data_IF_179379786197
#
_entry.id   IF_179379786197
#
_cell.length_a   1.000
_cell.length_b   1.000
_cell.length_c   1.000
_cell.angle_alpha   90.00
_cell.angle_beta   90.00
_cell.angle_gamma   90.00
#
_symmetry.space_group_name_H-M   'P 1'
#
loop_
_entity.id
_entity.type
_entity.pdbx_description
1 polymer ?
#
# COMPACT_ATOMS: atom_id res chain seq x y z
N UNK A 1 -23.54 -0.65 70.71
CA UNK A 1 -22.63 -0.99 69.68
C UNK A 1 -22.77 -0.48 68.14
N UNK A 2 -22.00 0.86 67.95
CA UNK A 2 -21.76 2.10 67.00
C UNK A 2 -20.82 1.66 66.12
N UNK A 3 -21.68 1.30 64.59
CA UNK A 3 -21.17 0.86 63.14
C UNK A 3 -20.51 2.57 63.07
N UNK A 4 -19.47 2.32 63.04
CA UNK A 4 -18.77 3.34 62.38
C UNK A 4 -18.51 3.75 60.24
N UNK A 5 -19.38 4.05 59.63
CA UNK A 5 -18.92 3.69 57.83
C UNK A 5 -17.59 4.73 57.77
N UNK A 6 -16.87 4.21 57.20
CA UNK A 6 -15.61 4.29 56.82
C UNK A 6 -16.17 4.81 54.97
N UNK A 7 -15.53 6.17 54.37
CA UNK A 7 -16.21 6.89 53.74
C UNK A 7 -15.11 7.18 52.93
N UNK A 8 -14.23 6.23 51.94
CA UNK A 8 -13.29 6.45 51.01
C UNK A 8 -13.39 7.05 50.15
N UNK A 9 -12.04 8.64 50.39
CA UNK A 9 -12.35 9.40 49.21
C UNK A 9 -11.81 8.75 48.03
N UNK A 10 -13.08 9.06 46.81
CA UNK A 10 -12.13 8.81 44.92
C UNK A 10 -11.70 10.13 45.07
N UNK A 11 -10.22 9.04 44.41
CA UNK A 11 -9.43 10.38 43.75
C UNK A 11 -9.96 10.42 42.49
N UNK A 12 -10.16 11.30 41.50
CA UNK A 12 -10.40 11.43 40.16
C UNK A 12 -8.70 11.70 39.59
N UNK A 13 -8.41 10.92 39.20
CA UNK A 13 -7.10 11.14 38.01
C UNK A 13 -7.47 12.06 36.61
N UNK A 14 -7.19 13.17 37.25
CA UNK A 14 -7.56 13.94 35.61
C UNK A 14 -6.32 13.42 34.15
N UNK A 15 -6.97 13.09 33.61
CA UNK A 15 -5.64 12.81 32.27
C UNK A 15 -5.27 13.99 31.73
N UNK A 16 -3.95 14.31 31.49
CA UNK A 16 -3.13 14.95 31.52
C UNK A 16 -3.68 15.23 30.03
N UNK A 17 -4.08 15.67 29.41
CA UNK A 17 -3.82 15.51 27.40
C UNK A 17 -2.38 16.11 27.80
N UNK A 18 -1.30 15.40 27.26
CA UNK A 18 0.11 16.25 26.92
C UNK A 18 0.27 16.53 25.65
N UNK A 19 1.02 18.06 26.17
CA UNK A 19 0.84 18.92 24.78
C UNK A 19 1.88 17.86 23.64
N UNK A 20 1.57 18.30 22.06
CA UNK A 20 2.17 18.64 21.35
C UNK A 20 3.94 18.15 21.49
N UNK A 21 4.50 17.28 21.30
CA UNK A 21 6.48 17.38 21.48
C UNK A 21 6.60 18.52 21.11
N UNK A 22 7.43 19.17 21.74
CA UNK A 22 8.23 20.40 21.62
C UNK A 22 8.86 20.04 19.96
N UNK A 23 9.07 21.13 18.69
CA UNK A 23 10.12 20.61 17.94
C UNK A 23 11.52 21.08 18.52
N UNK A 24 12.28 20.28 19.03
CA UNK A 24 13.90 19.95 19.37
C UNK A 24 14.13 21.40 18.75
N UNK A 25 14.44 22.46 19.48
CA UNK A 25 15.46 23.77 18.90
C UNK A 25 16.60 22.92 18.53
N UNK A 26 17.01 23.26 17.22
CA UNK A 26 18.20 22.86 16.56
C UNK A 26 18.06 22.59 15.31
N UNK A 27 16.96 21.96 14.88
CA UNK A 27 16.75 22.01 13.18
C UNK A 27 16.68 22.78 12.19
N UNK A 28 17.57 23.90 11.26
CA UNK A 28 17.27 24.86 10.42
C UNK A 28 16.24 24.26 9.45
N UNK A 29 15.40 23.97 9.41
CA UNK A 29 14.49 24.01 8.25
C UNK A 29 14.68 24.65 7.10
N UNK A 30 15.26 23.65 5.98
CA UNK A 30 14.83 23.91 4.63
C UNK A 30 13.76 24.31 3.97
N UNK A 31 13.23 25.38 3.46
CA UNK A 31 11.78 25.68 3.04
C UNK A 31 11.83 25.05 1.62
N UNK A 32 10.21 24.43 1.24
CA UNK A 32 9.72 23.90 0.12
C UNK A 32 10.58 25.01 -1.20
N UNK A 33 10.93 24.82 -2.17
CA UNK A 33 10.92 25.41 -3.44
C UNK A 33 10.04 25.71 -4.02
N UNK A 34 9.61 27.00 -4.71
CA UNK A 34 8.87 27.28 -4.95
C UNK A 34 7.91 27.15 -6.53
N UNK A 35 8.75 25.68 -6.98
CA UNK A 35 8.13 24.73 -7.76
C UNK A 35 7.58 24.00 -7.30
N UNK A 36 7.89 23.23 -6.38
CA UNK A 36 7.08 22.07 -5.34
C UNK A 36 5.89 22.93 -4.77
N UNK A 37 5.46 23.91 -4.44
CA UNK A 37 4.65 24.92 -3.76
C UNK A 37 3.49 25.31 -5.08
N UNK A 38 4.09 25.50 -5.97
CA UNK A 38 3.04 25.73 -7.00
C UNK A 38 2.41 24.12 -7.56
N UNK A 39 3.54 23.07 -7.77
CA UNK A 39 2.73 21.95 -7.84
C UNK A 39 2.01 21.36 -6.96
N UNK A 40 2.31 21.68 -5.56
CA UNK A 40 0.87 21.16 -4.82
C UNK A 40 -0.56 21.95 -5.22
N UNK A 41 -0.29 23.23 -5.16
CA UNK A 41 -1.46 24.05 -5.25
C UNK A 41 -1.86 23.75 -6.43
N UNK A 42 -1.21 23.41 -7.40
CA UNK A 42 -1.95 22.89 -8.89
C UNK A 42 -3.27 21.33 -8.97
N UNK A 43 -1.67 20.37 -7.71
CA UNK A 43 -2.84 19.32 -7.68
C UNK A 43 -3.95 19.55 -6.69
N UNK A 44 -3.94 19.88 -5.87
CA UNK A 44 -4.98 20.36 -5.13
C UNK A 44 -6.17 21.24 -5.23
N UNK A 45 -6.04 21.91 -6.40
CA UNK A 45 -7.02 22.86 -7.35
C UNK A 45 -7.82 21.95 -8.39
N UNK A 46 -6.77 20.80 -8.95
CA UNK A 46 -7.14 20.26 -10.11
C UNK A 46 -8.33 19.97 -10.16
N UNK A 47 -9.51 19.73 -11.19
CA UNK A 47 -10.57 19.21 -11.61
C UNK A 47 -9.97 18.40 -12.59
N UNK A 48 -10.87 17.05 -12.38
CA UNK A 48 -10.66 16.08 -13.90
C UNK A 48 -11.25 17.04 -14.83
N UNK A 49 -10.33 17.13 -16.19
CA UNK A 49 -11.01 17.71 -17.09
C UNK A 49 -11.11 16.40 -18.72
N UNK A 50 -10.44 15.24 -18.16
CA UNK A 50 -10.32 14.91 -19.50
C UNK A 50 -10.73 13.07 -18.65
N UNK A 51 -12.17 12.91 -19.02
CA UNK A 51 -11.95 11.14 -18.74
C UNK A 51 -11.39 10.43 -19.21
N UNK A 52 -10.93 9.66 -18.44
CA UNK A 52 -10.14 8.83 -18.69
C UNK A 52 -10.51 8.26 -20.25
N UNK A 53 -9.17 7.60 -20.58
CA UNK A 53 -9.86 7.38 -21.73
C UNK A 53 -9.65 6.25 -22.09
N UNK A 54 -11.36 5.73 -22.75
CA UNK A 54 -11.30 3.87 -22.69
C UNK A 54 -9.90 3.01 -23.55
N UNK A 55 -9.95 3.45 -24.22
CA UNK A 55 -8.36 3.14 -24.77
C UNK A 55 -7.20 3.22 -24.66
N UNK A 56 -6.77 3.26 -23.83
CA UNK A 56 -5.54 3.15 -23.49
C UNK A 56 -5.18 2.03 -22.68
N UNK A 57 -5.59 0.39 -23.41
CA UNK A 57 -4.75 -0.83 -23.29
C UNK A 57 -2.87 0.04 -23.97
N UNK A 58 -2.26 0.34 -23.05
CA UNK A 58 -1.04 1.13 -23.38
C UNK A 58 -0.69 0.35 -22.26
N UNK A 59 0.31 -0.79 -22.52
CA UNK A 59 1.14 -1.27 -21.26
C UNK A 59 2.29 -0.06 -20.53
N UNK A 60 1.71 -0.15 -19.09
CA UNK A 60 2.30 0.36 -18.67
C UNK A 60 4.34 0.07 -18.72
N UNK A 61 4.76 1.01 -19.27
CA UNK A 61 6.27 0.95 -19.71
C UNK A 61 7.01 0.15 -18.38
N UNK A 62 6.47 0.20 -17.34
CA UNK A 62 7.49 -0.59 -16.19
C UNK A 62 6.86 -1.67 -16.01
N UNK A 63 5.64 -2.29 -16.69
CA UNK A 63 5.49 -3.57 -16.42
C UNK A 63 5.95 -4.47 -17.23
N UNK A 64 6.67 -4.28 -18.26
CA UNK A 64 7.87 -4.85 -19.04
C UNK A 64 9.40 -5.25 -18.38
N UNK A 65 9.04 -5.72 -16.86
CA UNK A 65 10.10 -6.87 -16.21
C UNK A 65 9.72 -8.12 -15.99
N UNK A 66 10.50 -8.86 -17.16
CA UNK A 66 9.83 -10.27 -17.41
C UNK A 66 10.13 -10.30 -16.28
N UNK A 67 9.42 -12.08 -15.68
CA UNK A 67 9.59 -12.68 -14.72
C UNK A 67 10.87 -13.09 -14.63
N UNK A 68 11.84 -12.22 -13.00
CA UNK A 68 12.94 -12.00 -12.96
C UNK A 68 13.75 -13.54 -13.13
N UNK A 69 14.30 -13.16 -14.54
CA UNK A 69 15.31 -14.76 -14.49
C UNK A 69 15.84 -15.04 -13.91
N UNK A 70 15.77 -17.00 -13.81
CA UNK A 70 17.26 -17.34 -12.67
C UNK A 70 18.63 -16.54 -13.47
N UNK A 71 19.23 -16.08 -12.48
CA UNK A 71 20.42 -15.18 -12.66
C UNK A 71 21.26 -16.11 -13.56
N UNK A 72 21.46 -16.13 -14.76
CA UNK A 72 22.47 -15.93 -15.43
C UNK A 72 23.91 -15.20 -15.90
N UNK A 73 24.80 -15.73 -16.21
CA UNK A 73 26.41 -15.43 -16.10
C UNK A 73 26.36 -13.86 -16.47
N UNK A 74 26.97 -12.73 -15.36
CA UNK A 74 27.29 -11.61 -16.20
C UNK A 74 27.91 -11.45 -17.26
N UNK A 75 27.62 -10.20 -18.30
CA UNK A 75 27.89 -10.09 -19.82
C UNK A 75 27.36 -9.39 -20.38
N UNK A 76 26.57 -8.34 -20.27
CA UNK A 76 26.09 -7.25 -21.34
C UNK A 76 25.95 -6.12 -20.67
N UNK A 77 26.74 -5.14 -21.58
CA UNK A 77 26.73 -3.51 -20.90
C UNK A 77 25.82 -3.23 -21.29
N UNK A 78 24.70 -2.39 -20.76
CA UNK A 78 23.64 -1.62 -21.17
C UNK A 78 24.27 -0.16 -21.52
N UNK A 79 23.44 -0.78 -23.06
CA UNK A 79 23.47 0.14 -24.19
C UNK A 79 22.62 1.55 -23.84
N UNK A 80 23.01 2.99 -22.97
CA UNK A 80 22.21 4.03 -23.37
C UNK A 80 21.10 3.83 -23.86
N UNK A 81 19.89 3.23 -22.87
CA UNK A 81 18.65 4.31 -23.59
C UNK A 81 18.46 5.83 -23.66
N UNK A 82 18.37 6.43 -24.57
CA UNK A 82 18.07 7.95 -24.51
C UNK A 82 17.32 8.11 -23.75
N UNK A 83 17.23 9.20 -22.59
CA UNK A 83 15.03 9.19 -21.96
C UNK A 83 14.34 9.48 -22.99
N UNK A 84 13.61 8.60 -23.63
CA UNK A 84 12.39 9.14 -24.36
C UNK A 84 11.33 9.72 -23.11
N UNK A 85 10.70 10.87 -23.47
CA UNK A 85 10.51 11.95 -22.78
C UNK A 85 9.69 11.63 -21.84
N UNK A 86 9.42 11.57 -20.86
CA UNK A 86 9.00 11.41 -19.52
C UNK A 86 7.65 12.32 -19.33
N UNK A 87 7.13 11.20 -19.44
CA UNK A 87 5.23 11.41 -19.32
C UNK A 87 5.12 11.94 -17.69
N UNK A 88 5.15 13.31 -18.17
CA UNK A 88 4.33 14.01 -17.12
C UNK A 88 3.07 13.37 -16.20
N UNK A 89 3.36 13.11 -14.66
CA UNK A 89 1.72 12.63 -14.41
C UNK A 89 0.71 13.58 -14.58
N UNK A 90 -0.16 13.09 -14.28
CA UNK A 90 -1.66 13.55 -14.35
C UNK A 90 -1.95 14.42 -12.96
N UNK A 91 -2.19 15.79 -12.78
CA UNK A 91 -2.34 15.93 -11.43
C UNK A 91 -3.32 15.88 -11.07
N UNK A 92 -5.07 15.49 -11.99
CA UNK A 92 -6.16 15.31 -11.17
C UNK A 92 -6.04 13.77 -11.10
N UNK A 93 -5.44 13.19 -11.61
CA UNK A 93 -4.99 11.56 -11.03
C UNK A 93 -4.42 11.56 -9.88
N UNK A 94 -3.28 12.23 -10.04
CA UNK A 94 -2.55 12.01 -8.44
C UNK A 94 -4.08 12.42 -7.33
N UNK A 95 -4.55 13.30 -7.57
CA UNK A 95 -5.68 13.96 -6.33
C UNK A 95 -6.95 12.95 -6.36
N UNK A 96 -7.19 12.35 -7.14
CA UNK A 96 -8.29 11.18 -7.14
C UNK A 96 -7.61 10.06 -6.66
N UNK A 97 -6.50 9.66 -7.09
CA UNK A 97 -5.69 8.31 -6.25
C UNK A 97 -5.53 8.73 -4.46
N UNK A 98 -4.91 9.66 -4.62
CA UNK A 98 -4.92 10.32 -3.10
C UNK A 98 -6.55 10.17 -2.12
N UNK A 99 -7.84 10.74 -3.10
CA UNK A 99 -9.14 10.40 -2.38
C UNK A 99 -9.26 9.39 -2.07
N UNK A 100 -8.90 8.53 -3.19
CA UNK A 100 -9.64 7.13 -3.30
C UNK A 100 -8.81 6.14 -2.04
N UNK A 101 -7.51 6.59 -1.82
CA UNK A 101 -6.68 6.04 -0.74
C UNK A 101 -7.14 6.18 0.46
N UNK A 102 -7.53 7.76 0.97
CA UNK A 102 -8.38 8.02 1.94
C UNK A 102 -9.78 7.56 2.02
N UNK A 103 -10.37 7.00 0.89
CA UNK A 103 -11.70 6.41 1.49
C UNK A 103 -11.64 4.96 1.42
N UNK A 104 -9.99 4.25 1.82
CA UNK A 104 -9.83 3.09 1.93
C UNK A 104 -10.07 2.12 0.64
N UNK A 105 -9.88 2.79 -0.37
CA UNK A 105 -10.50 2.55 -1.59
C UNK A 105 -8.68 2.52 -2.49
N UNK A 106 -7.75 1.66 -2.14
CA UNK A 106 -6.57 1.68 -3.16
C UNK A 106 -6.80 1.61 -3.87
N UNK A 107 -5.76 3.06 -4.74
CA UNK A 107 -5.64 2.59 -5.97
C UNK A 107 -3.92 1.97 -6.40
N UNK A 108 -3.49 1.29 -5.47
CA UNK A 108 -2.15 0.89 -4.68
C UNK A 108 -1.19 1.72 -4.56
N UNK A 109 -0.44 2.03 -5.47
CA UNK A 109 0.57 3.35 -5.85
C UNK A 109 -0.02 4.80 -5.62
N UNK A 110 0.03 5.59 -5.15
CA UNK A 110 -0.35 7.14 -5.95
C UNK A 110 1.09 7.36 -6.86
N UNK A 111 0.64 7.42 -8.14
CA UNK A 111 2.24 7.57 -8.93
C UNK A 111 1.42 8.66 -10.15
N UNK A 112 -0.23 9.03 -10.31
CA UNK A 112 -0.80 9.91 -11.41
C UNK A 112 -0.53 9.44 -12.55
N UNK A 113 -0.60 7.92 -12.66
CA UNK A 113 -0.86 7.70 -14.11
C UNK A 113 -2.55 7.14 -14.14
N UNK A 114 -2.82 5.98 -15.16
CA UNK A 114 -4.20 5.79 -15.43
C UNK A 114 -3.83 4.56 -15.25
N UNK A 115 -4.01 4.01 -14.14
CA UNK A 115 -4.00 2.46 -14.70
C UNK A 115 -4.87 1.72 -14.22
N UNK A 116 -4.99 -0.42 -14.56
CA UNK A 116 -6.38 -0.59 -14.28
C UNK A 116 -6.33 -0.74 -12.67
N UNK A 117 -5.58 -1.01 -11.61
CA UNK A 117 -5.92 -0.37 -10.14
C UNK A 117 -6.32 0.21 -9.98
N UNK A 118 -6.32 1.85 -10.74
CA UNK A 118 -6.35 3.23 -10.28
C UNK A 118 -8.63 2.63 -11.10
N UNK A 119 -8.38 2.52 -12.27
CA UNK A 119 -9.80 1.55 -12.60
C UNK A 119 -10.63 1.46 -11.89
N UNK A 120 -9.93 -0.19 -11.35
CA UNK A 120 -10.63 -0.98 -10.70
C UNK A 120 -11.19 -0.70 -8.84
N UNK A 121 -10.74 0.34 -8.49
CA UNK A 121 -10.91 1.25 -7.28
C UNK A 121 -11.65 2.36 -7.60
N UNK A 122 -11.69 2.85 -8.65
CA UNK A 122 -12.72 3.42 -9.07
C UNK A 122 -13.65 2.76 -9.09
N UNK A 123 -14.14 1.83 -10.28
CA UNK A 123 -15.31 0.59 -10.02
C UNK A 123 -15.68 0.45 -8.52
N UNK A 124 -14.79 0.37 -7.80
CA UNK A 124 -15.35 -0.25 -6.35
C UNK A 124 -15.62 1.04 -5.92
N UNK A 125 -15.30 1.51 -5.71
CA UNK A 125 -16.14 2.93 -4.92
C UNK A 125 -17.08 3.40 -5.02
N UNK A 126 -17.89 3.67 -6.60
CA UNK A 126 -18.92 3.86 -7.30
C UNK A 126 -19.85 2.71 -6.86
N UNK A 127 -19.50 1.28 -6.97
CA UNK A 127 -20.39 0.67 -6.43
C UNK A 127 -20.86 0.64 -5.06
N UNK A 128 -19.69 0.70 -4.31
CA UNK A 128 -20.08 1.24 -2.92
C UNK A 128 -20.56 2.66 -2.63
N UNK A 129 -20.59 3.38 -3.48
CA UNK A 129 -21.63 4.31 -2.92
C UNK A 129 -22.66 4.95 -4.20
N UNK A 130 -22.85 4.14 -4.94
CA UNK A 130 -24.44 4.15 -5.47
C UNK A 130 -24.51 4.96 -6.52
N UNK A 131 -22.95 4.91 -7.12
CA UNK A 131 -22.68 5.70 -8.56
C UNK A 131 -22.76 4.91 -9.58
N UNK A 132 -23.07 5.24 -11.30
CA UNK A 132 -22.75 4.19 -12.05
C UNK A 132 -21.47 3.63 -12.11
N UNK A 133 -21.89 2.19 -12.04
CA UNK A 133 -20.32 1.78 -12.10
C UNK A 133 -19.10 1.45 -13.92
N UNK A 134 -18.33 2.70 -14.15
CA UNK A 134 -17.83 2.42 -15.78
C UNK A 134 -16.49 2.74 -14.91
N UNK A 135 -15.75 2.99 -13.79
CA UNK A 135 -14.44 3.13 -14.07
C UNK A 135 -13.64 4.13 -14.10
N UNK A 136 -14.32 5.32 -14.46
CA UNK A 136 -13.67 6.27 -15.12
C UNK A 136 -13.82 7.39 -13.76
N UNK A 137 -12.73 8.28 -13.48
CA UNK A 137 -12.51 9.27 -12.71
C UNK A 137 -13.39 10.54 -13.09
N UNK A 138 -14.69 10.56 -13.01
CA UNK A 138 -15.11 11.56 -13.43
C UNK A 138 -15.99 12.62 -12.25
N UNK A 139 -16.50 13.79 -13.11
CA UNK A 139 -16.40 14.58 -11.69
C UNK A 139 -17.88 14.53 -11.18
N UNK A 140 -18.43 13.44 -11.12
CA UNK A 140 -19.82 12.56 -10.29
C UNK A 140 -18.84 11.90 -9.08
N UNK A 141 -17.81 11.22 -9.69
CA UNK A 141 -16.95 10.68 -8.75
C UNK A 141 -15.96 11.70 -7.76
N UNK A 142 -15.28 12.59 -8.42
CA UNK A 142 -15.09 13.71 -7.55
C UNK A 142 -16.07 14.01 -6.68
N UNK A 143 -17.01 15.01 -7.01
CA UNK A 143 -17.76 15.55 -6.04
C UNK A 143 -18.16 14.19 -4.96
N UNK A 144 -17.95 12.88 -5.17
CA UNK A 144 -18.88 12.21 -4.09
C UNK A 144 -17.36 12.10 -3.24
N UNK A 145 -16.12 11.73 -3.64
CA UNK A 145 -15.39 11.68 -2.62
C UNK A 145 -14.83 12.86 -1.96
N UNK A 146 -14.77 13.88 -2.24
CA UNK A 146 -15.07 15.32 -2.13
C UNK A 146 -15.92 15.87 -1.03
N UNK A 147 -17.40 15.37 -1.16
CA UNK A 147 -18.04 14.93 0.35
C UNK A 147 -17.75 14.23 1.11
N UNK A 148 -17.02 13.12 0.72
CA UNK A 148 -16.14 12.41 2.22
C UNK A 148 -15.39 13.03 2.97
N UNK A 149 -14.34 13.82 2.20
CA UNK A 149 -12.95 14.58 2.86
C UNK A 149 -12.44 15.30 1.78
N UNK A 150 -12.74 16.55 2.31
CA UNK A 150 -12.34 17.90 1.60
C UNK A 150 -10.88 18.42 1.78
N UNK A 151 -10.10 17.45 2.77
CA UNK A 151 -8.71 17.87 2.80
C UNK A 151 -7.93 17.96 1.55
N UNK A 152 -6.73 19.02 1.62
CA UNK A 152 -5.91 18.88 0.45
C UNK A 152 -5.49 17.35 0.29
N UNK A 153 -5.34 16.95 -1.20
CA UNK A 153 -4.79 15.81 -1.62
C UNK A 153 -2.98 15.65 -1.65
N UNK A 154 -2.31 16.77 -1.79
CA UNK A 154 -1.25 16.92 -1.16
C UNK A 154 -0.50 18.24 -0.42
N UNK A 155 0.21 17.62 0.87
CA UNK A 155 0.36 18.60 2.07
C UNK A 155 2.05 18.97 2.07
N UNK A 156 2.03 20.20 2.58
CA UNK A 156 3.36 20.07 3.23
C UNK A 156 4.45 18.97 4.40
N UNK A 157 5.34 18.13 4.35
CA UNK A 157 5.83 17.95 5.20
C UNK A 157 7.42 18.43 5.85
N UNK A 158 7.65 18.43 6.63
CA UNK A 158 9.41 18.25 7.57
C UNK A 158 9.78 16.85 7.53
N UNK A 159 10.78 16.27 6.55
CA UNK A 159 11.45 15.43 6.98
C UNK A 159 12.14 15.63 8.71
N UNK A 160 11.85 14.31 9.48
CA UNK A 160 12.45 14.03 10.13
C UNK A 160 13.52 13.66 11.26
N UNK A 161 14.33 13.63 11.74
CA UNK A 161 15.48 12.85 12.00
C UNK A 161 15.11 11.13 11.94
N UNK A 162 13.85 10.88 12.46
CA UNK A 162 13.46 9.85 11.76
C UNK A 162 13.46 9.06 10.62
N UNK A 163 12.76 9.78 10.10
CA UNK A 163 12.77 9.61 8.41
C UNK A 163 14.43 9.24 7.72
N UNK A 164 15.33 9.85 8.34
CA UNK A 164 16.65 10.14 7.81
C UNK A 164 17.18 9.09 8.32
N UNK A 165 17.44 8.38 9.24
CA UNK A 165 18.27 8.15 10.32
C UNK A 165 18.61 6.53 9.67
N UNK A 166 17.66 5.51 8.68
CA UNK A 166 18.53 4.45 8.56
C UNK A 166 18.05 3.43 10.24
N UNK A 167 19.02 2.61 9.67
CA UNK A 167 19.61 1.97 8.64
C UNK A 167 19.31 1.77 7.14
N UNK A 168 19.81 2.42 5.98
CA UNK A 168 19.09 2.08 5.04
C UNK A 168 20.44 0.93 4.53
N UNK A 169 20.05 0.11 3.73
CA UNK A 169 20.37 -1.45 3.07
C UNK A 169 20.63 -1.67 1.74
N UNK A 170 21.54 -1.67 1.26
CA UNK A 170 21.67 -2.49 -0.37
C UNK A 170 20.57 -4.05 -0.21
N UNK A 171 19.52 -4.12 -0.16
CA UNK A 171 18.72 -5.24 -0.54
C UNK A 171 19.32 -6.16 -1.38
N UNK A 172 19.70 -7.69 -1.01
CA UNK A 172 20.39 -8.48 -2.42
C UNK A 172 19.28 -9.24 -2.75
N UNK A 173 19.45 -9.27 -4.37
CA UNK A 173 17.82 -10.20 -5.10
C UNK A 173 18.13 -11.82 -4.75
N UNK A 174 19.47 -11.89 -4.20
CA UNK A 174 19.78 -13.56 -3.96
C UNK A 174 19.08 -13.94 -2.08
N UNK A 175 18.25 -14.75 -2.07
CA UNK A 175 17.81 -14.97 -1.13
C UNK A 175 18.37 -15.67 0.35
N UNK A 176 19.85 -15.88 -0.15
CA UNK A 176 21.05 -16.59 0.41
C UNK A 176 21.86 -14.97 1.77
N UNK A 177 21.93 -14.69 0.24
CA UNK A 177 22.50 -13.38 1.20
C UNK A 177 21.60 -12.33 1.32
N UNK A 178 20.45 -11.89 1.50
CA UNK A 178 19.50 -11.43 1.84
C UNK A 178 19.02 -11.90 3.12
N UNK A 179 19.32 -13.04 3.40
CA UNK A 179 19.53 -14.04 5.01
C UNK A 179 20.43 -13.56 5.84
N UNK A 180 21.78 -13.01 5.47
CA UNK A 180 22.40 -12.28 6.39
C UNK A 180 22.67 -10.85 6.88
N UNK A 181 21.00 -10.55 5.93
CA UNK A 181 20.66 -8.83 6.73
C UNK A 181 20.12 -9.00 8.24
N UNK A 182 20.44 -8.13 8.68
CA UNK A 182 19.95 -7.83 10.53
C UNK A 182 18.56 -7.51 10.23
N UNK A 183 18.11 -6.86 9.38
CA UNK A 183 17.15 -6.04 8.77
C UNK A 183 16.88 -6.51 7.78
N UNK A 184 15.53 -6.77 6.64
CA UNK A 184 15.68 -6.17 5.12
C UNK A 184 14.89 -4.87 5.00
N UNK A 185 15.38 -4.03 5.52
CA UNK A 185 15.11 -2.08 5.99
C UNK A 185 14.98 -1.51 4.57
N UNK A 186 14.27 -0.23 4.35
CA UNK A 186 14.16 0.45 3.00
C UNK A 186 15.53 0.74 2.40
N UNK A 187 16.16 0.79 1.27
CA UNK A 187 17.63 1.01 0.43
C UNK A 187 17.52 2.13 0.87
N UNK A 188 16.93 3.35 0.86
CA UNK A 188 17.06 4.80 0.87
C UNK A 188 15.41 5.53 1.70
N UNK A 189 16.15 7.14 2.30
CA UNK A 189 15.10 7.62 3.29
C UNK A 189 14.33 7.95 1.86
N UNK A 190 14.43 8.33 0.44
CA UNK A 190 13.36 8.44 -0.61
C UNK A 190 12.37 7.12 -0.17
N UNK A 191 12.79 6.22 -0.28
CA UNK A 191 11.58 4.96 -0.57
C UNK A 191 10.75 4.92 0.24
N UNK A 192 11.87 4.69 1.76
CA UNK A 192 11.23 5.13 2.89
C UNK A 192 9.60 6.22 3.15
N UNK A 193 10.09 7.80 2.49
CA UNK A 193 9.36 8.26 2.76
C UNK A 193 7.95 8.31 2.07
N UNK A 194 8.48 7.70 0.69
CA UNK A 194 7.65 6.99 -0.37
C UNK A 194 6.57 6.47 0.20
N UNK A 195 6.91 5.19 0.53
CA UNK A 195 6.12 3.94 1.64
C UNK A 195 4.92 4.58 2.06
N UNK A 196 5.88 5.56 2.91
CA UNK A 196 4.66 6.13 4.43
C UNK A 196 4.21 7.22 4.01
N UNK A 197 3.90 7.88 2.57
CA UNK A 197 2.97 8.34 2.10
C UNK A 197 2.10 7.37 0.69
N UNK A 198 2.39 6.20 0.55
CA UNK A 198 1.81 5.76 -0.37
C UNK A 198 1.94 6.13 -1.57
N UNK A 199 3.19 6.73 -2.15
CA UNK A 199 3.40 7.39 -3.24
C UNK A 199 4.16 5.87 -3.97
N UNK A 200 4.48 6.38 -5.02
CA UNK A 200 5.88 6.04 -6.27
C UNK A 200 7.28 7.33 -5.72
N UNK A 201 7.72 6.50 -5.64
CA UNK A 201 9.51 7.46 -5.25
C UNK A 201 9.46 8.05 -6.81
N UNK A 202 9.23 7.98 -8.10
CA UNK A 202 9.62 8.75 -9.06
C UNK A 202 8.81 10.01 -8.80
N UNK A 203 7.39 9.80 -8.43
CA UNK A 203 6.50 10.81 -8.09
C UNK A 203 7.07 11.92 -7.07
N UNK A 204 7.23 11.15 -6.17
CA UNK A 204 8.10 12.22 -4.98
C UNK A 204 9.24 12.64 -5.00
N UNK A 205 9.57 12.32 -5.95
CA UNK A 205 11.34 12.79 -6.76
C UNK A 205 10.62 14.62 -7.87
N UNK A 206 9.98 13.66 -8.71
CA UNK A 206 9.51 14.67 -9.22
C UNK A 206 8.33 15.70 -8.89
N UNK A 207 7.92 15.47 -7.86
CA UNK A 207 7.35 16.92 -6.68
C UNK A 207 8.23 17.77 -6.01
N UNK A 208 9.44 17.45 -5.70
CA UNK A 208 10.40 17.60 -4.92
C UNK A 208 11.40 18.00 -5.60
N UNK A 209 12.11 18.05 -6.71
CA UNK A 209 12.90 18.81 -7.56
C UNK A 209 14.64 19.08 -6.16
N UNK A 210 15.37 18.75 -6.73
CA UNK A 210 16.45 19.43 -6.01
C UNK A 210 16.49 18.60 -4.51
N UNK A 211 15.90 18.22 -3.91
CA UNK A 211 15.72 17.90 -2.52
C UNK A 211 16.38 16.88 -2.07
N UNK A 212 17.17 17.32 -1.39
CA UNK A 212 18.17 16.11 -0.49
C UNK A 212 17.09 15.17 0.67
N UNK A 213 16.90 14.01 0.28
CA UNK A 213 16.00 13.18 1.30
C UNK A 213 16.69 12.06 2.11
N UNK A 214 18.01 12.46 2.41
CA UNK A 214 19.06 12.32 3.39
C UNK A 214 18.75 13.27 4.64
N UNK A 215 18.54 14.81 4.32
CA UNK A 215 18.52 15.93 5.41
C UNK A 215 17.13 16.40 5.95
N UNK A 216 17.29 15.92 7.15
CA UNK A 216 16.14 16.35 8.15
C UNK A 216 15.69 17.85 8.27
N UNK A 217 14.95 18.11 8.20
CA UNK A 217 14.15 19.65 8.16
C UNK A 217 13.69 19.94 7.02
N UNK A 218 14.37 19.53 5.94
CA UNK A 218 13.88 20.06 4.61
C UNK A 218 12.41 19.87 4.39
N UNK A 219 11.69 20.60 3.88
CA UNK A 219 9.76 20.89 3.72
C UNK A 219 9.91 19.98 2.74
N UNK A 220 9.31 19.52 2.17
CA UNK A 220 8.78 18.62 0.81
C UNK A 220 7.53 18.35 0.55
N UNK A 221 7.09 18.19 -0.43
CA UNK A 221 5.48 17.78 -1.14
C UNK A 221 5.51 16.35 -0.65
N UNK A 222 4.23 15.55 -0.56
CA UNK A 222 3.78 14.33 0.05
C UNK A 222 2.40 14.63 -0.51
N UNK A 223 1.78 13.09 -0.87
CA UNK A 223 0.34 12.83 -0.58
C UNK A 223 -0.15 13.14 0.79
N UNK A 224 -0.99 13.54 1.07
CA UNK A 224 -2.14 13.27 2.39
C UNK A 224 -2.91 11.73 2.31
N UNK A 225 -2.38 11.34 2.32
CA UNK A 225 -2.67 9.93 2.38
C UNK A 225 -3.22 9.35 3.38
N UNK A 226 -4.27 8.16 3.37
CA UNK A 226 -5.16 7.41 4.31
C UNK A 226 -4.27 7.36 5.56
N UNK A 227 -4.92 6.98 6.34
CA UNK A 227 -4.86 6.17 7.72
C UNK A 227 -5.49 4.98 8.06
N UNK A 228 -4.74 4.29 9.01
CA UNK A 228 -5.92 2.92 9.63
C UNK A 228 -7.73 3.25 9.28
N UNK A 229 -7.88 2.32 8.80
CA UNK A 229 -9.12 1.49 8.90
C UNK A 229 -9.54 1.78 10.31
N UNK A 230 -10.74 2.63 10.56
CA UNK A 230 -11.24 2.48 11.77
C UNK A 230 -12.08 1.37 12.36
N UNK A 231 -12.76 0.60 11.25
CA UNK A 231 -13.72 -0.06 11.58
C UNK A 231 -12.88 -1.71 11.30
N UNK A 232 -13.63 -2.55 12.37
CA UNK A 232 -13.55 -3.95 12.40
C UNK A 232 -13.59 -4.54 11.05
N UNK A 233 -12.53 -5.45 10.42
CA UNK A 233 -13.14 -6.46 9.22
C UNK A 233 -14.10 -7.44 9.85
N UNK A 234 -15.16 -7.63 9.71
CA UNK A 234 -15.77 -9.37 9.68
C UNK A 234 -15.59 -10.22 8.94
N UNK A 235 -15.59 -9.97 7.35
CA UNK A 235 -14.94 -10.81 6.44
C UNK A 235 -13.98 -9.95 5.04
N UNK A 236 -13.76 -11.10 4.74
CA UNK A 236 -12.78 -10.66 3.73
C UNK A 236 -13.05 -11.65 2.58
N UNK A 237 -13.11 -10.81 1.31
CA UNK A 237 -13.37 -11.21 -0.20
C UNK A 237 -12.05 -11.18 -0.99
N UNK A 238 -11.65 -12.37 -1.36
CA UNK A 238 -10.38 -12.63 -2.68
C UNK A 238 -11.14 -12.75 -4.01
N UNK A 239 -11.07 -12.05 -4.81
CA UNK A 239 -11.47 -12.02 -5.89
C UNK A 239 -10.27 -12.53 -7.05
N UNK A 240 -10.13 -13.62 -7.62
CA UNK A 240 -8.94 -14.34 -8.25
C UNK A 240 -9.09 -13.84 -9.57
N UNK A 241 -10.36 -12.92 -9.68
CA UNK A 241 -10.14 -12.70 -11.71
C UNK A 241 -10.19 -11.52 -11.60
N UNK A 242 -10.63 -10.51 -10.90
CA UNK A 242 -10.51 -9.16 -10.47
C UNK A 242 -8.95 -8.77 -9.74
N UNK A 243 -8.32 -9.65 -9.40
CA UNK A 243 -7.09 -9.59 -8.34
C UNK A 243 -7.41 -8.54 -7.45
N UNK A 244 -8.07 -8.88 -6.87
CA UNK A 244 -8.53 -7.69 -5.25
C UNK A 244 -9.00 -8.46 -4.21
N UNK A 245 -8.43 -7.86 -3.05
CA UNK A 245 -8.94 -7.86 -2.41
C UNK A 245 -9.66 -7.05 -1.13
N UNK A 246 -10.88 -7.25 -0.88
CA UNK A 246 -12.12 -6.75 -0.57
C UNK A 246 -12.90 -7.23 1.06
N UNK A 247 -12.83 -6.13 2.15
CA UNK A 247 -13.07 -6.22 3.54
C UNK A 247 -14.14 -5.47 3.80
N UNK A 248 -14.86 -6.11 4.20
CA UNK A 248 -16.58 -6.26 4.92
C UNK A 248 -16.89 -5.89 6.12
N UNK A 249 -17.57 -4.92 6.48
CA UNK A 249 -17.92 -4.93 8.13
C UNK A 249 -18.73 -5.98 8.80
N UNK A 250 -19.72 -5.76 10.05
CA UNK A 250 -20.36 -6.94 9.63
C UNK A 250 -22.20 -6.99 9.66
N UNK A 251 -22.13 -5.43 9.15
CA UNK A 251 -23.16 -5.22 8.34
C UNK A 251 -23.21 -5.60 6.49
N UNK A 252 -21.98 -6.26 6.40
CA UNK A 252 -22.06 -6.38 5.44
C UNK A 252 -21.32 -5.34 3.77
N UNK A 253 -20.92 -4.12 4.66
CA UNK A 253 -20.63 -3.27 4.10
C UNK A 253 -19.56 -3.18 3.33
N UNK A 254 -19.24 -3.05 2.30
CA UNK A 254 -17.78 -2.54 1.81
C UNK A 254 -16.87 -1.44 2.08
N UNK A 255 -16.17 -1.69 3.46
CA UNK A 255 -15.06 -0.85 3.77
C UNK A 255 -13.92 -0.49 3.18
N UNK A 256 -13.34 -1.32 2.93
CA UNK A 256 -11.77 -1.12 2.33
C UNK A 256 -11.71 -2.45 1.18
N UNK A 257 -11.02 -1.84 -0.08
CA UNK A 257 -11.00 -2.25 -1.36
C UNK A 257 -8.94 -2.14 -1.84
N UNK A 258 -8.46 -3.38 -1.99
CA UNK A 258 -7.33 -3.13 -1.92
C UNK A 258 -6.74 -3.91 -3.63
N UNK A 259 -6.02 -3.60 -4.40
CA UNK A 259 -5.51 -4.38 -5.70
C UNK A 259 -4.27 -5.26 -5.29
N UNK A 260 -4.64 -6.40 -5.37
CA UNK A 260 -3.65 -7.53 -5.10
C UNK A 260 -2.94 -8.64 -6.58
N UNK A 261 -2.30 -8.73 -5.68
CA UNK A 261 -1.32 -10.00 -7.04
C UNK A 261 -2.10 -11.16 -6.62
N UNK A 262 -2.14 -12.18 -7.07
CA UNK A 262 -2.64 -13.82 -6.79
C UNK A 262 -1.78 -14.67 -7.59
N UNK A 263 -2.29 -16.25 -7.28
CA UNK A 263 -1.36 -16.84 -7.97
C UNK A 263 -1.59 -17.53 -9.20
N UNK A 264 -0.56 -17.49 -10.28
CA UNK A 264 -0.57 -18.21 -11.43
C UNK A 264 -1.34 -19.53 -11.55
N UNK A 265 -1.55 -19.73 -12.91
CA UNK A 265 -1.64 -21.00 -13.34
C UNK A 265 -1.03 -22.45 -12.73
N UNK A 266 0.52 -22.13 -12.67
CA UNK A 266 1.64 -22.98 -11.84
C UNK A 266 1.55 -23.01 -10.45
N UNK A 267 0.81 -22.40 -9.87
CA UNK A 267 1.39 -21.80 -8.85
C UNK A 267 -0.29 -21.33 -8.13
N UNK A 268 -1.37 -21.89 -8.55
CA UNK A 268 -2.71 -21.67 -8.05
C UNK A 268 -2.83 -20.59 -6.50
N UNK A 269 -3.56 -19.51 -6.28
CA UNK A 269 -4.28 -19.75 -5.20
C UNK A 269 -5.57 -20.29 -4.69
N UNK A 270 -5.18 -20.70 -3.34
CA UNK A 270 -6.36 -21.07 -2.72
C UNK A 270 -7.86 -21.14 -3.15
N UNK A 271 -9.14 -21.54 -3.16
CA UNK A 271 -10.12 -21.40 -3.25
C UNK A 271 -11.09 -22.05 -2.48
N UNK A 272 -12.11 -21.81 -2.12
CA UNK A 272 -13.30 -21.57 -0.89
C UNK A 272 -13.12 -20.70 0.01
N UNK A 273 -13.98 -21.59 1.22
CA UNK A 273 -14.13 -20.73 2.09
C UNK A 273 -12.58 -21.01 3.11
N UNK A 274 -12.39 -20.12 4.12
CA UNK A 274 -10.79 -20.33 4.73
C UNK A 274 -11.01 -19.33 5.72
N UNK A 275 -10.02 -19.08 7.16
CA UNK A 275 -10.08 -18.03 8.01
C UNK A 275 -8.94 -17.23 8.17
N UNK A 276 -8.68 -16.34 8.85
CA UNK A 276 -7.72 -15.62 9.19
C UNK A 276 -7.09 -16.75 10.86
N UNK A 277 -5.93 -17.02 10.60
CA UNK A 277 -5.51 -17.80 11.60
C UNK A 277 -4.63 -16.85 12.63
N UNK A 278 -3.67 -16.00 12.00
CA UNK A 278 -2.69 -15.64 12.96
C UNK A 278 -2.37 -13.93 11.54
N UNK A 279 -2.00 -12.82 12.89
CA UNK A 279 -1.25 -11.74 12.10
C UNK A 279 0.17 -11.63 12.47
N UNK A 280 1.18 -11.64 11.34
CA UNK A 280 2.18 -11.17 12.29
C UNK A 280 2.75 -9.75 11.96
N UNK A 281 3.26 -8.72 12.16
CA UNK A 281 3.46 -7.03 11.57
C UNK A 281 5.40 -7.62 11.76
N UNK A 282 6.02 -7.04 10.68
CA UNK A 282 7.61 -7.02 10.47
C UNK A 282 7.75 -8.73 10.61
N UNK A 283 6.97 -9.82 10.03
CA UNK A 283 7.31 -11.02 9.86
C UNK A 283 8.77 -11.80 9.33
N UNK A 284 9.54 -12.53 10.29
CA UNK A 284 10.74 -13.38 9.70
C UNK A 284 9.84 -14.46 8.75
N UNK A 285 10.94 -14.08 7.07
CA UNK A 285 10.27 -14.91 6.70
C UNK A 285 11.12 -16.53 6.15
N UNK A 286 10.71 -17.63 6.10
CA UNK A 286 11.58 -18.98 6.31
C UNK A 286 11.04 -19.31 4.71
N UNK A 287 12.52 -19.02 3.78
CA UNK A 287 12.32 -20.01 2.65
C UNK A 287 12.54 -21.02 2.63
N UNK A 288 12.36 -22.05 2.00
CA UNK A 288 12.68 -23.40 2.14
C UNK A 288 12.47 -24.16 0.35
N UNK A 289 13.73 -24.08 0.05
CA UNK A 289 13.52 -24.10 -1.98
C UNK A 289 13.17 -25.73 -2.40
N UNK A 290 13.15 -26.68 -1.18
CA UNK A 290 11.95 -28.03 -1.14
C UNK A 290 10.95 -27.76 -1.04
N UNK A 291 10.31 -26.81 -0.80
CA UNK A 291 9.01 -26.42 -0.64
C UNK A 291 8.82 -25.40 -1.73
N UNK A 292 9.11 -24.92 -2.18
CA UNK A 292 8.91 -23.96 -3.34
C UNK A 292 10.49 -23.79 -4.33
N UNK A 293 10.26 -25.06 -5.14
CA UNK A 293 11.31 -25.76 -6.24
C UNK A 293 11.11 -24.64 -7.71
N UNK A 294 9.97 -23.66 -7.26
CA UNK A 294 10.29 -22.85 -8.77
C UNK A 294 10.75 -20.98 -8.07
N UNK A 295 10.74 -21.43 -7.11
CA UNK A 295 11.37 -19.98 -6.54
C UNK A 295 12.99 -19.57 -5.54
N UNK A 296 13.66 -18.67 -6.10
CA UNK A 296 15.00 -18.47 -5.55
C UNK A 296 15.75 -19.70 -6.01
N UNK A 297 16.92 -19.71 -5.16
CA UNK A 297 18.12 -20.25 -5.28
C UNK A 297 18.06 -21.74 -4.57
N UNK A 298 18.61 -22.83 -5.42
CA UNK A 298 18.31 -23.95 -5.18
C UNK A 298 19.67 -24.70 -4.25
N UNK A 299 20.52 -24.03 -4.19
CA UNK A 299 22.06 -24.12 -3.82
C UNK A 299 22.06 -24.28 -2.26
N UNK A 300 21.00 -24.39 -1.13
CA UNK A 300 21.32 -24.37 0.00
C UNK A 300 19.80 -24.57 0.62
N UNK A 301 20.20 -25.00 1.99
CA UNK A 301 19.33 -25.45 3.13
C UNK A 301 17.79 -24.18 2.94
N UNK A 302 16.95 -25.00 3.80
CA UNK A 302 15.93 -23.71 4.57
C UNK A 302 16.81 -22.35 5.28
N UNK A 303 16.50 -21.52 5.01
CA UNK A 303 17.26 -20.22 5.23
C UNK A 303 16.09 -18.91 6.30
N UNK A 304 16.40 -18.50 7.13
CA UNK A 304 15.40 -17.22 7.20
C UNK A 304 15.56 -15.99 7.00
N UNK A 305 15.06 -15.07 6.68
CA UNK A 305 15.09 -13.83 5.90
C UNK A 305 14.59 -13.25 7.47
N UNK A 306 15.37 -12.34 7.52
CA UNK A 306 14.75 -11.43 8.71
C UNK A 306 13.66 -10.35 8.02
N UNK A 307 13.01 -10.23 9.19
CA UNK A 307 11.70 -9.23 9.35
C UNK A 307 12.19 -7.88 8.17
N UNK A 308 10.81 -6.62 7.47
CA UNK A 308 11.80 -5.35 7.04
C UNK A 308 10.51 -5.29 5.64
N UNK A 309 10.45 -3.79 5.29
CA UNK A 309 9.37 -3.45 4.39
C UNK A 309 10.24 -4.42 2.88
N UNK A 310 11.48 -4.61 2.76
CA UNK A 310 11.56 -5.38 1.69
C UNK A 310 11.86 -6.76 1.05
N UNK A 311 11.69 -7.12 3.00
CA UNK A 311 11.39 -8.79 2.98
C UNK A 311 10.26 -9.39 2.05
N UNK A 312 10.61 -10.46 1.58
CA UNK A 312 9.39 -11.40 0.37
C UNK A 312 7.96 -10.99 0.44
N UNK A 313 7.87 -11.28 1.78
CA UNK A 313 6.65 -10.91 2.36
C UNK A 313 6.16 -9.39 2.86
N UNK A 314 6.98 -8.50 2.88
CA UNK A 314 6.86 -7.40 3.21
C UNK A 314 6.67 -7.13 4.78
N UNK A 315 6.07 -5.91 5.07
CA UNK A 315 5.47 -5.40 6.68
C UNK A 315 5.09 -6.32 7.12
N UNK A 316 4.15 -7.43 6.39
CA UNK A 316 2.54 -7.98 7.14
C UNK A 316 2.40 -9.16 6.18
N UNK A 317 2.37 -10.57 7.45
CA UNK A 317 1.81 -11.61 7.11
C UNK A 317 0.43 -11.71 7.64
N UNK A 318 -0.27 -12.00 6.72
CA UNK A 318 -1.54 -12.69 7.69
C UNK A 318 -2.02 -14.13 7.10
N UNK A 319 -1.93 -14.80 8.12
CA UNK A 319 -1.52 -16.32 7.84
C UNK A 319 -2.73 -16.88 7.42
N UNK A 320 -3.73 -17.84 6.64
CA UNK A 320 -4.73 -17.87 6.48
C UNK A 320 -5.02 -19.40 7.15
N UNK A 321 -6.29 -20.31 7.35
CA UNK A 321 -6.76 -21.82 7.51
C UNK A 321 -5.60 -22.72 5.88
N UNK A 322 -5.63 -22.00 5.21
CA UNK A 322 -4.43 -22.70 4.40
C UNK A 322 -3.65 -22.77 4.11
N UNK A 323 -2.93 -24.42 4.14
CA UNK A 323 -1.48 -24.55 5.15
C UNK A 323 -0.54 -23.59 4.12
N UNK A 324 0.28 -22.64 4.38
CA UNK A 324 1.44 -22.29 3.63
C UNK A 324 0.78 -20.97 2.63
N UNK A 325 -0.36 -20.62 2.70
CA UNK A 325 -1.14 -19.59 2.29
C UNK A 325 -1.23 -18.19 3.26
N UNK A 326 -1.17 -17.20 2.64
CA UNK A 326 -1.52 -15.85 3.57
C UNK A 326 -1.38 -14.52 2.54
N UNK A 327 -1.91 -13.56 3.17
CA UNK A 327 -2.59 -11.89 1.97
C UNK A 327 -0.75 -11.28 3.09
N UNK A 328 0.05 -11.04 2.31
CA UNK A 328 1.26 -10.29 2.70
C UNK A 328 1.26 -8.92 1.75
N UNK A 329 2.45 -8.22 2.41
CA UNK A 329 2.77 -6.94 2.02
C UNK A 329 3.78 -7.14 0.25
N UNK A 330 4.24 -6.51 -0.09
CA UNK A 330 5.51 -6.65 -1.21
C UNK A 330 6.41 -5.19 -0.90
N UNK A 331 7.49 -6.04 -0.98
CA UNK A 331 8.98 -5.12 -1.25
C UNK A 331 8.94 -3.77 -2.68
N UNK A 332 7.95 -4.36 -3.68
CA UNK A 332 7.59 -3.55 -4.54
C UNK A 332 6.02 -3.17 -5.10
N UNK A 333 5.74 -2.12 -4.50
CA UNK A 333 4.10 -2.21 -4.40
C UNK A 333 4.17 -1.70 -5.74
N UNK A 334 4.63 -1.09 -6.60
CA UNK A 334 4.48 -0.65 -8.40
C UNK A 334 4.06 -1.74 -9.04
N UNK A 335 4.67 -3.22 -8.21
CA UNK A 335 4.62 -4.44 -9.43
C UNK A 335 3.04 -5.23 -8.64
N UNK A 336 2.29 -4.70 -7.85
CA UNK A 336 1.06 -5.34 -7.33
C UNK A 336 -0.03 -4.80 -8.43
N UNK A 337 -0.43 -6.42 -8.66
CA UNK A 337 -1.16 -6.61 -9.76
C UNK A 337 -0.87 -6.81 -11.40
N UNK A 338 0.73 -6.50 -11.27
CA UNK A 338 0.78 -6.66 -12.50
C UNK A 338 1.87 -7.78 -12.62
N UNK A 339 2.39 -8.63 -11.71
CA UNK A 339 3.00 -9.75 -12.37
C UNK A 339 2.61 -10.71 -10.92
N UNK A 340 2.74 -11.99 -11.57
CA UNK A 340 1.90 -13.27 -10.72
C UNK A 340 2.52 -13.49 -9.33
N UNK A 341 1.61 -14.46 -8.62
CA UNK A 341 2.77 -14.84 -7.33
C UNK A 341 2.52 -16.43 -7.47
N UNK A 342 3.37 -16.67 -6.42
CA UNK A 342 3.59 -18.23 -6.16
C UNK A 342 2.60 -18.89 -5.18
N UNK A 343 1.61 -18.46 -5.01
CA UNK A 343 -0.39 -18.29 -4.48
C UNK A 343 -0.66 -18.25 -3.78
N UNK A 344 0.30 -17.36 -2.94
CA UNK A 344 -0.38 -16.22 -1.63
C UNK A 344 -0.81 -14.58 -2.43
N UNK A 345 -1.45 -14.04 -1.91
CA UNK A 345 -1.87 -12.72 -2.37
C UNK A 345 -1.41 -11.67 -1.48
N UNK A 346 -0.51 -10.96 -2.74
CA UNK A 346 0.34 -10.03 -2.20
C UNK A 346 -0.19 -8.35 -2.47
N UNK A 347 -0.08 -7.54 -1.56
CA UNK A 347 -0.77 -6.18 -1.13
C UNK A 347 0.41 -5.61 -1.43
N UNK A 348 0.15 -3.99 -1.49
CA UNK A 348 1.66 -3.12 -0.98
C UNK A 348 1.75 -3.24 0.30
N UNK A 349 2.76 -2.76 1.01
CA UNK A 349 3.12 -2.93 2.53
C UNK A 349 1.71 -1.89 3.25
N UNK A 350 1.49 -0.89 2.88
CA UNK A 350 0.18 -0.35 3.57
C UNK A 350 -0.94 -1.16 3.50
N UNK A 351 -1.39 -1.19 2.21
CA UNK A 351 -2.81 -2.00 2.64
C UNK A 351 -2.66 -3.47 3.13
N UNK A 352 -1.82 -4.03 3.20
CA UNK A 352 -1.30 -5.27 4.18
C UNK A 352 -1.34 -4.66 5.81
N UNK A 353 -0.74 -3.70 6.25
CA UNK A 353 -0.81 -3.34 6.94
C UNK A 353 -2.24 -2.97 7.59
N UNK A 354 -2.48 -1.93 6.76
CA UNK A 354 -4.52 -1.60 7.28
C UNK A 354 -5.11 -2.93 7.46
N UNK A 355 -4.95 -4.00 6.38
CA UNK A 355 -6.12 -4.88 6.72
C UNK A 355 -5.44 -5.89 7.66
N UNK A 356 -4.65 -6.30 7.83
CA UNK A 356 -3.56 -6.84 9.23
C UNK A 356 -4.58 -5.96 10.54
N UNK A 357 -3.80 -4.86 10.82
CA UNK A 357 -4.59 -3.87 11.83
C UNK A 357 -6.16 -4.01 12.26
N UNK A 358 -6.99 -3.69 10.61
CA UNK A 358 -8.63 -3.93 11.33
C UNK A 358 -8.96 -5.30 11.19
N UNK A 359 -8.02 -6.48 10.95
CA UNK A 359 -7.89 -8.03 10.86
C UNK A 359 -8.21 -8.77 12.38
N UNK A 360 -8.78 -9.91 12.59
CA UNK A 360 -8.25 -10.90 13.75
C UNK A 360 -8.78 -12.08 13.45
N UNK A 361 -7.54 -13.21 14.15
CA UNK A 361 -8.11 -14.74 13.90
C UNK A 361 -9.79 -15.00 14.14
N UNK A 362 -9.60 -16.03 13.02
CA UNK A 362 -10.87 -16.07 12.73
C UNK A 362 -11.99 -15.64 11.66
N UNK A 363 -11.69 -14.37 11.14
CA UNK A 363 -12.05 -13.54 10.33
C UNK A 363 -12.29 -14.53 9.10
N UNK A 364 -13.66 -14.82 8.20
CA UNK A 364 -14.37 -15.34 7.37
C UNK A 364 -13.15 -14.73 6.03
N UNK A 365 -12.76 -15.34 5.49
CA UNK A 365 -11.56 -15.46 3.92
C UNK A 365 -12.70 -16.27 2.83
N UNK A 366 -12.91 -16.04 1.65
CA UNK A 366 -13.59 -15.97 0.59
C UNK A 366 -12.73 -15.82 -0.17
N UNK A 367 -12.30 -17.34 -1.40
CA UNK A 367 -11.59 -16.70 -2.67
C UNK A 367 -12.72 -16.96 -3.63
N UNK A 368 -12.67 -16.11 -4.41
CA UNK A 368 -14.36 -15.92 -5.34
C UNK A 368 -13.50 -15.57 -6.77
N UNK A 369 -13.84 -16.54 -7.86
CA UNK A 369 -13.70 -15.54 -9.17
C UNK A 369 -14.36 -15.58 -10.49
N UNK A 370 -14.58 -14.15 -9.99
CA UNK A 370 -15.66 -12.95 -11.13
C UNK A 370 -17.01 -13.13 -10.46
N UNK A 371 -17.29 -13.00 -9.46
CA UNK A 371 -18.61 -12.43 -9.10
C UNK A 371 -18.21 -10.58 -9.01
N UNK A 372 -18.52 -10.05 -10.13
CA UNK A 372 -18.04 -8.70 -9.72
C UNK A 372 -18.88 -8.21 -9.10
N UNK A 373 -18.45 -6.65 -8.76
CA UNK A 373 -19.61 -5.89 -8.10
C UNK A 373 -20.65 -5.86 -8.23
N UNK A 374 -21.11 -6.08 -9.43
CA UNK A 374 -22.18 -5.84 -9.94
C UNK A 374 -23.76 -6.97 -9.60
N UNK A 375 -23.23 -8.12 -8.23
CA UNK A 375 -23.75 -9.46 -8.43
C UNK A 375 -24.32 -9.54 -7.51
N UNK A 376 -24.01 -9.04 -5.79
CA UNK A 376 -24.64 -8.80 -4.55
C UNK A 376 -25.67 -8.56 -4.60
N UNK A 377 -26.86 -9.15 -4.00
CA UNK A 377 -28.11 -8.77 -3.76
C UNK A 377 -27.72 -8.05 -2.61
N UNK A 378 -28.29 -6.53 -2.38
CA UNK A 378 -28.54 -5.78 -1.14
C UNK A 378 -29.28 -6.99 -0.67
N UNK A 379 -28.93 -7.24 0.50
CA UNK A 379 -29.74 -7.81 1.62
C UNK A 379 -31.15 -6.67 2.19
N UNK A 380 -32.00 -6.93 1.95
CA UNK A 380 -33.53 -6.16 2.38
C UNK A 380 -33.15 -5.90 3.89
N UNK A 381 -33.42 -5.23 4.33
CA UNK A 381 -33.25 -4.63 5.99
C UNK A 381 -34.92 -5.07 6.52
#
# INVERSE_FOLDING_TARGET
MKLTAFVAPLVLLAAACSPPAEVSEGVTTAPMSQEARMTMERVNASRFTNPMSPTLQEEDPRAAVPNAPPAGPAGATPTEATPTTTEAYDAGLVRIQVLLDRAHFSPGVIDGYDGENVRKAVSAYQAANGLAVNGLADEALLTRLEQGDSAPALVAYVLTEEDVRGPFVDVPQDLLAMSELEHVGYESAAEAVAEKFHMDEDLLRTLNPGVDFGSAGAEIVVANAGGDLSADVASIEIDTREEAVRAFDEAGTLIAYYPATVGTTEAPTPTGEHTVRAIAFDPTYRYDPARLPTFGNRGHGAVNIAGGPNNPVGAVWIALSADTYGVHGAPQPQLVSKAGSHGCVRLTNWDAVELGRASRAGVPVRFTSGTGLAQRPQRAG
#
